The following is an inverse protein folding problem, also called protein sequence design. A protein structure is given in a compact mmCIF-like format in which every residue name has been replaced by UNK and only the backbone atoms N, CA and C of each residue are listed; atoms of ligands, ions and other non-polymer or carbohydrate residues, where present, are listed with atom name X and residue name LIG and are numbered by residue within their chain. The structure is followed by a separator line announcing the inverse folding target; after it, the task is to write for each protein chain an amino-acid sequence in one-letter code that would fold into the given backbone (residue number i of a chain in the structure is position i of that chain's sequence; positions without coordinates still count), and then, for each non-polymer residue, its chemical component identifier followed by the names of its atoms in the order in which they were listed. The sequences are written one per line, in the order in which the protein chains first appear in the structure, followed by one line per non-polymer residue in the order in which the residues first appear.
data_IF_787354298911
#
_entry.id   IF_787354298911
#
_cell.length_a   1.000
_cell.length_b   1.000
_cell.length_c   1.000
_cell.angle_alpha   90.00
_cell.angle_beta   90.00
_cell.angle_gamma   90.00
#
_symmetry.space_group_name_H-M   'P 1'
#
loop_
_entity.id
_entity.type
_entity.pdbx_description
1 polymer ?
#
# COMPACT_ATOMS: atom_id res chain seq x y z
N UNK A 1 -31.69 2.70 5.84
CA UNK A 1 -31.85 1.16 6.62
C UNK A 1 -30.54 0.16 5.75
N UNK A 2 -30.31 0.66 4.28
CA UNK A 2 -28.91 -0.29 4.36
C UNK A 2 -27.31 0.22 4.68
N UNK A 3 -27.41 1.77 4.74
CA UNK A 3 -26.22 2.15 5.33
C UNK A 3 -25.95 1.87 6.61
N UNK A 4 -26.95 1.87 7.66
CA UNK A 4 -26.99 1.20 9.19
C UNK A 4 -26.39 -0.15 8.86
N UNK A 5 -27.05 -1.37 7.92
CA UNK A 5 -26.38 -2.41 8.03
C UNK A 5 -25.14 -2.50 7.66
N UNK A 6 -24.73 -1.85 6.46
CA UNK A 6 -22.97 -2.11 6.42
C UNK A 6 -22.57 -1.14 7.54
N UNK A 7 -22.68 -0.41 8.32
CA UNK A 7 -21.94 0.44 9.32
C UNK A 7 -21.57 -0.64 10.24
N UNK A 8 -23.09 -1.75 10.79
CA UNK A 8 -22.84 -2.56 12.05
C UNK A 8 -22.19 -3.89 11.64
N UNK A 9 -22.22 -4.05 10.13
CA UNK A 9 -21.44 -5.07 9.58
C UNK A 9 -20.12 -4.66 9.59
N UNK A 10 -19.97 -3.48 8.62
CA UNK A 10 -18.04 -3.25 8.96
C UNK A 10 -17.92 -2.72 9.71
N UNK A 11 -18.22 -2.71 11.01
CA UNK A 11 -17.78 -2.01 12.50
C UNK A 11 -17.66 -3.01 13.22
N UNK A 12 -18.93 -4.21 13.27
CA UNK A 12 -18.63 -5.53 13.11
C UNK A 12 -17.21 -6.58 13.39
N UNK A 13 -17.22 -6.16 11.64
CA UNK A 13 -15.40 -7.19 11.51
C UNK A 13 -14.73 -6.19 12.04
N UNK A 14 -14.79 -5.14 11.86
CA UNK A 14 -13.31 -4.33 12.19
C UNK A 14 -12.88 -4.71 13.70
N UNK A 15 -13.82 -4.35 14.41
CA UNK A 15 -13.65 -5.15 15.96
C UNK A 15 -13.19 -6.47 15.97
N UNK A 16 -14.06 -7.34 15.53
CA UNK A 16 -13.16 -8.62 15.18
C UNK A 16 -11.84 -8.95 15.21
N UNK A 17 -11.96 -8.31 14.27
CA UNK A 17 -10.43 -8.36 13.67
C UNK A 17 -9.18 -7.82 14.47
N UNK A 18 -9.71 -6.92 15.61
CA UNK A 18 -8.59 -5.98 16.52
C UNK A 18 -8.40 -6.67 17.93
N UNK A 19 -9.94 -7.48 18.18
CA UNK A 19 -9.82 -8.31 18.92
C UNK A 19 -9.19 -9.42 19.17
N UNK A 20 -9.13 -10.02 17.80
CA UNK A 20 -8.12 -11.21 17.14
C UNK A 20 -6.72 -11.01 17.78
N UNK A 21 -6.05 -9.72 17.32
CA UNK A 21 -5.00 -9.22 17.04
C UNK A 21 -4.85 -8.92 18.56
N UNK A 22 -5.38 -8.23 19.19
CA UNK A 22 -5.26 -8.02 20.61
C UNK A 22 -4.89 -9.44 21.62
N UNK A 23 -6.13 -10.26 21.36
CA UNK A 23 -6.16 -11.80 22.41
C UNK A 23 -5.18 -12.11 22.23
N UNK A 24 -4.64 -12.56 20.74
CA UNK A 24 -3.94 -13.47 19.94
C UNK A 24 -2.19 -14.10 20.41
N UNK A 25 -1.69 -12.13 20.18
CA UNK A 25 -0.65 -11.97 19.72
C UNK A 25 0.08 -10.76 21.16
N UNK A 26 -0.78 -10.13 21.46
CA UNK A 26 0.32 -9.46 22.86
C UNK A 26 -0.25 -9.43 24.32
N UNK A 27 0.43 -11.10 24.44
CA UNK A 27 0.15 -12.06 25.72
C UNK A 27 0.65 -11.19 26.83
N UNK A 28 1.16 -9.58 26.96
CA UNK A 28 1.60 -8.58 27.26
C UNK A 28 0.84 -7.45 26.38
N UNK A 29 0.63 -6.25 27.49
CA UNK A 29 0.23 -5.07 26.77
C UNK A 29 1.36 -4.17 26.40
N UNK A 30 1.77 -4.85 25.27
CA UNK A 30 2.30 -3.88 24.33
C UNK A 30 2.15 -2.42 24.11
N UNK A 31 2.83 -1.64 24.78
CA UNK A 31 2.44 -0.16 24.87
C UNK A 31 2.31 0.56 23.50
N UNK A 32 1.83 -0.10 22.24
CA UNK A 32 1.81 0.10 20.87
C UNK A 32 1.16 -0.58 19.86
N UNK A 33 -0.25 -0.85 20.01
CA UNK A 33 -0.59 -2.07 19.58
C UNK A 33 -1.66 -0.93 17.66
N UNK A 34 -1.02 0.50 17.71
CA UNK A 34 -1.40 1.05 16.80
C UNK A 34 0.15 1.50 15.80
N UNK A 35 1.10 1.86 16.75
CA UNK A 35 2.25 2.25 16.33
C UNK A 35 2.87 1.35 15.16
N UNK A 36 2.77 1.65 14.15
CA UNK A 36 2.98 1.33 12.68
C UNK A 36 1.92 0.64 11.66
N UNK A 37 0.83 -0.22 11.92
CA UNK A 37 0.30 -1.15 11.12
C UNK A 37 -0.31 -0.01 9.93
N UNK A 38 -1.01 1.35 10.82
CA UNK A 38 -1.28 1.97 9.81
C UNK A 38 -0.37 2.71 8.57
N UNK A 39 0.80 2.84 8.79
CA UNK A 39 1.70 3.34 7.93
C UNK A 39 1.85 2.06 6.39
N UNK A 40 2.08 1.18 7.37
CA UNK A 40 2.49 -0.09 6.32
C UNK A 40 0.74 -0.94 5.17
N UNK A 41 -0.06 -0.30 6.45
CA UNK A 41 -1.85 -0.69 5.58
C UNK A 41 -1.58 0.76 4.32
N UNK A 42 -1.25 1.53 4.29
CA UNK A 42 -1.07 2.91 3.27
C UNK A 42 -0.21 2.22 1.82
N UNK A 43 0.46 1.92 2.74
CA UNK A 43 1.91 1.10 1.21
C UNK A 43 1.46 0.17 0.91
N UNK A 44 0.51 -1.22 1.54
CA UNK A 44 -0.18 -1.71 0.57
C UNK A 44 -1.45 -1.43 -0.03
N UNK A 45 -1.74 -1.02 0.40
CA UNK A 45 -3.38 0.42 -0.28
C UNK A 45 -2.78 0.32 -1.53
N UNK A 46 -1.79 0.80 -1.69
CA UNK A 46 -0.95 1.25 -2.84
C UNK A 46 -0.22 0.92 -3.85
N UNK A 47 0.29 -0.44 -3.73
CA UNK A 47 0.89 -2.10 -4.25
C UNK A 47 -0.37 -2.53 -4.46
N UNK A 48 -1.42 -2.47 -4.24
CA UNK A 48 -2.34 -3.55 -4.69
C UNK A 48 -3.21 -2.65 -5.33
N UNK A 49 -2.89 -1.00 -6.21
CA UNK A 49 -3.90 -0.38 -6.80
C UNK A 49 -5.55 -0.25 -6.42
N UNK A 50 -5.33 -0.19 -5.16
CA UNK A 50 -7.22 -0.29 -4.69
C UNK A 50 -7.71 -1.45 -4.95
N UNK A 51 -7.16 -2.39 -5.47
CA UNK A 51 -8.17 -3.21 -5.61
C UNK A 51 -8.60 -4.46 -4.39
N UNK A 52 -9.34 -4.66 -3.66
CA UNK A 52 -9.82 -5.35 -2.97
C UNK A 52 -9.04 -7.10 -2.57
N UNK A 53 -9.22 -7.45 -3.92
CA UNK A 53 -8.52 -8.77 -4.03
C UNK A 53 -6.75 -8.71 -4.45
N UNK A 54 -6.33 -7.82 -4.83
CA UNK A 54 -4.84 -7.66 -4.98
C UNK A 54 -4.20 -7.49 -3.16
N UNK A 55 -5.31 -6.28 -2.70
CA UNK A 55 -5.25 -6.30 -0.97
C UNK A 55 -4.45 -7.39 -0.27
N UNK A 56 -5.59 -8.84 -0.28
CA UNK A 56 -4.84 -9.41 0.26
C UNK A 56 -3.73 -10.28 -0.22
N UNK A 57 -3.58 -10.35 -1.36
CA UNK A 57 -1.60 -10.94 -1.49
C UNK A 57 -1.05 -9.96 -1.17
N UNK A 58 -1.20 -8.97 -1.37
CA UNK A 58 -0.12 -7.48 -0.80
C UNK A 58 0.50 -7.56 0.88
N UNK A 59 -0.98 -7.87 1.42
CA UNK A 59 -1.22 -7.65 2.83
C UNK A 59 -0.35 -9.03 3.04
N UNK A 60 -0.12 -10.32 2.80
CA UNK A 60 -0.04 -11.44 3.12
C UNK A 60 1.75 -11.34 3.21
N UNK A 61 1.81 -10.95 1.87
CA UNK A 61 3.27 -10.49 1.49
C UNK A 61 3.91 -9.92 2.50
N UNK A 62 3.52 -8.17 2.98
CA UNK A 62 3.94 -7.64 3.65
C UNK A 62 3.90 -8.28 4.98
N UNK A 63 2.81 -9.01 5.58
CA UNK A 63 3.07 -9.61 6.56
C UNK A 63 4.35 -10.19 6.90
N UNK A 64 4.34 -11.05 6.24
CA UNK A 64 5.53 -12.02 5.93
C UNK A 64 6.65 -11.28 5.70
N UNK A 65 6.85 -9.96 5.16
CA UNK A 65 8.08 -9.32 5.51
C UNK A 65 8.16 -8.58 6.81
N UNK A 66 6.86 -8.41 7.17
CA UNK A 66 7.29 -7.82 8.84
C UNK A 66 8.06 -8.77 9.55
N UNK A 67 7.36 -10.06 9.57
CA UNK A 67 7.45 -11.03 10.62
C UNK A 67 9.25 -11.35 10.42
N UNK A 68 9.18 -11.87 8.93
CA UNK A 68 10.37 -12.41 8.55
C UNK A 68 11.38 -11.40 8.85
N UNK A 69 11.06 -10.04 8.74
CA UNK A 69 12.10 -8.94 9.15
C UNK A 69 12.69 -9.10 10.61
N UNK A 70 11.38 -8.65 11.29
CA UNK A 70 11.85 -9.02 12.85
C UNK A 70 12.09 -10.31 13.50
N UNK A 71 12.13 -11.13 12.74
CA UNK A 71 12.68 -12.78 12.86
C UNK A 71 14.49 -12.54 12.51
N UNK A 72 14.75 -12.00 11.51
CA UNK A 72 15.61 -11.47 11.14
C UNK A 72 16.61 -10.76 12.21
N UNK A 73 16.22 -9.42 12.38
CA UNK A 73 16.41 -8.64 13.51
C UNK A 73 17.06 -9.11 15.01
N UNK A 74 16.44 -10.05 15.56
CA UNK A 74 16.33 -10.51 16.48
C UNK A 74 17.56 -11.91 16.39
N UNK A 75 17.36 -12.46 15.23
CA UNK A 75 18.84 -13.39 15.12
C UNK A 75 20.31 -12.49 15.21
N UNK A 76 20.27 -11.68 14.26
CA UNK A 76 21.45 -10.94 13.89
C UNK A 76 21.68 -9.63 14.39
N UNK A 77 21.08 -9.37 15.98
CA UNK A 77 21.20 -7.90 16.67
C UNK A 77 20.98 -6.98 16.17
N UNK A 78 20.51 -6.52 15.00
CA UNK A 78 20.26 -5.00 13.90
C UNK A 78 19.29 -4.58 14.77
N UNK A 79 19.20 -3.04 14.69
CA UNK A 79 17.97 -2.61 14.76
C UNK A 79 16.63 -2.82 14.25
N UNK A 80 15.65 -2.40 14.59
CA UNK A 80 14.47 -2.86 14.20
C UNK A 80 13.70 -1.74 13.30
N UNK A 81 14.74 -0.96 12.77
CA UNK A 81 14.26 -0.29 11.74
C UNK A 81 14.48 -0.81 10.17
N UNK A 82 15.34 -1.78 10.23
CA UNK A 82 15.76 -2.20 8.63
C UNK A 82 14.59 -3.01 8.36
N UNK A 83 13.34 -3.09 8.60
CA UNK A 83 11.88 -3.60 8.07
C UNK A 83 11.31 -2.99 7.50
N UNK A 84 11.35 -1.26 8.51
CA UNK A 84 10.59 0.22 8.42
C UNK A 84 11.73 0.55 7.36
N UNK A 85 12.25 0.53 6.78
CA UNK A 85 13.43 0.89 5.86
C UNK A 85 12.76 0.40 4.73
N UNK A 86 12.85 -0.92 4.57
CA UNK A 86 12.44 -1.48 3.51
C UNK A 86 11.17 -1.84 2.92
N UNK A 87 10.83 -0.97 3.83
CA UNK A 87 8.78 -0.78 3.85
C UNK A 87 8.62 0.23 2.71
N UNK A 88 9.56 1.43 3.17
CA UNK A 88 9.68 2.93 2.85
C UNK A 88 10.37 2.29 1.52
N UNK A 89 11.52 2.13 1.19
CA UNK A 89 12.35 1.96 -0.42
C UNK A 89 11.19 0.62 -1.01
N UNK A 90 10.64 -0.29 -0.80
CA UNK A 90 9.31 -0.63 -1.15
C UNK A 90 8.37 0.36 -1.92
N UNK A 91 7.92 1.20 -0.55
CA UNK A 91 7.25 2.52 -1.03
C UNK A 91 7.56 3.49 -2.26
N UNK A 92 8.78 3.49 -1.67
CA UNK A 92 9.37 4.86 -2.92
C UNK A 92 9.79 4.27 -4.35
N UNK A 93 10.10 2.69 -4.54
CA UNK A 93 10.25 2.28 -5.51
C UNK A 93 9.21 2.06 -6.43
N UNK A 94 8.27 1.68 -6.14
CA UNK A 94 6.80 1.71 -6.03
C UNK A 94 6.15 2.94 -6.65
N UNK A 95 6.09 3.74 -6.22
CA UNK A 95 5.93 5.59 -6.83
C UNK A 95 6.69 6.14 -7.10
N UNK A 96 8.18 5.52 -7.71
CA UNK A 96 8.77 6.10 -8.82
C UNK A 96 8.37 5.49 -10.12
N UNK A 97 8.08 4.50 -9.98
CA UNK A 97 8.09 3.56 -11.29
C UNK A 97 6.29 3.81 -11.40
N UNK A 98 5.55 4.29 -10.74
CA UNK A 98 4.19 4.45 -10.47
C UNK A 98 3.79 5.72 -11.27
N UNK A 99 4.72 7.15 -10.82
CA UNK A 99 4.59 8.01 -11.72
C UNK A 99 5.48 8.02 -13.36
N UNK A 100 6.67 7.30 -13.17
CA UNK A 100 6.86 6.89 -14.59
C UNK A 100 5.95 6.21 -15.60
N UNK A 101 4.71 5.25 -15.43
CA UNK A 101 4.26 4.74 -15.72
C UNK A 101 2.47 5.56 -15.73
N UNK A 102 2.07 6.37 -15.61
CA UNK A 102 1.05 7.42 -15.29
C UNK A 102 1.16 8.36 -16.01
N UNK A 103 2.73 9.38 -16.17
CA UNK A 103 3.56 9.96 -17.08
C UNK A 103 4.06 9.33 -18.42
N UNK A 104 3.10 8.66 -19.57
CA UNK A 104 3.51 8.46 -20.88
C UNK A 104 4.08 10.08 -20.88
N UNK A 105 5.53 9.87 -21.00
CA UNK A 105 5.59 10.90 -21.32
C UNK A 105 4.64 11.04 -23.27
N UNK A 106 4.00 11.78 -23.59
CA UNK A 106 3.10 12.00 -24.60
C UNK A 106 4.62 13.20 -25.43
N UNK A 107 5.23 12.59 -26.05
CA UNK A 107 6.06 13.07 -27.09
C UNK A 107 4.91 13.94 -28.18
N UNK A 108 4.61 14.87 -27.45
CA UNK A 108 3.71 15.65 -28.95
C UNK A 108 4.73 16.22 -30.17
N UNK A 109 4.61 15.03 -30.98
CA UNK A 109 5.17 15.29 -32.32
C UNK A 109 4.44 16.68 -33.07
N UNK A 110 4.53 17.87 -32.90
CA UNK A 110 3.90 18.70 -34.20
C UNK A 110 3.53 18.29 -34.93
N UNK A 111 2.92 17.97 -35.61
CA UNK A 111 2.76 17.38 -36.84
C UNK A 111 2.14 18.91 -37.74
N UNK A 112 3.04 19.28 -37.96
CA UNK A 112 2.87 20.49 -38.97
C UNK A 112 1.85 20.48 -39.91
N UNK A 113 0.84 21.00 -40.10
CA UNK A 113 -0.20 20.37 -41.31
C UNK A 113 0.36 21.56 -41.97
N UNK A 114 1.12 20.81 -42.79
CA UNK A 114 0.85 20.84 -44.39
C UNK A 114 -0.60 20.55 -45.48
N UNK A 115 -1.30 21.71 -45.09
CA UNK A 115 -2.48 21.40 -46.06
C UNK A 115 -3.30 22.27 -45.91
N UNK A 116 -3.62 23.39 -47.13
CA UNK A 116 -4.62 24.10 -47.39
C UNK A 116 -4.52 25.49 -48.08
N UNK A 117 -3.78 25.81 -48.39
CA UNK A 117 -3.60 27.20 -49.24
C UNK A 117 -3.00 26.84 -51.17
N UNK A 118 -4.19 26.43 -51.42
CA UNK A 118 -4.04 26.62 -52.72
C UNK A 118 -5.90 26.69 -53.40
N UNK A 119 -5.87 27.67 -53.90
CA UNK A 119 -7.27 28.53 -54.95
C UNK A 119 -8.22 29.03 -53.95
N UNK A 120 -8.02 30.56 -53.98
CA UNK A 120 -9.10 31.41 -54.90
C UNK A 120 -8.03 32.47 -55.41
N UNK A 121 -8.28 32.92 -56.58
CA UNK A 121 -8.52 34.06 -57.64
C UNK A 121 -7.16 34.58 -58.16
#
# INVERSE_FOLDING_TARGET
KNIIIVMLFSGGLAGIAGMTEVSGISRRLYTGLTVGYGYTAIIVAWLANLNPFGILIVAFLMAALLVGGDQIQIAMQTPAAVADILQGAILFFMLGGSIFNRYKIKVIRDRKIQQGVTHHE
#
